data_IF_219984359556
#
_entry.id   IF_219984359556
#
_cell.length_a   1.000
_cell.length_b   1.000
_cell.length_c   1.000
_cell.angle_alpha   90.00
_cell.angle_beta   90.00
_cell.angle_gamma   90.00
#
_symmetry.space_group_name_H-M   'P 1'
#
loop_
_entity.id
_entity.type
_entity.pdbx_description
1 polymer ?
#
# COMPACT_ATOMS: atom_id res chain seq x y z
N UNK A 1 44.67 -9.27 -25.84
CA UNK A 1 44.58 -10.50 -26.80
C UNK A 1 44.01 -11.77 -26.29
N UNK A 2 43.87 -11.68 -24.92
CA UNK A 2 43.29 -12.38 -23.61
C UNK A 2 41.78 -12.61 -24.23
N UNK A 3 41.10 -11.26 -24.06
CA UNK A 3 39.69 -11.44 -24.10
C UNK A 3 38.56 -11.77 -25.03
N UNK A 4 39.36 -11.11 -26.78
CA UNK A 4 38.97 -11.67 -27.79
C UNK A 4 39.00 -13.06 -27.84
N UNK A 5 40.23 -13.62 -27.45
CA UNK A 5 39.91 -15.34 -27.52
C UNK A 5 39.42 -16.01 -26.75
N UNK A 6 38.78 -15.69 -25.85
CA UNK A 6 38.22 -15.60 -24.83
C UNK A 6 36.60 -15.73 -25.29
N UNK A 7 36.32 -14.78 -25.90
CA UNK A 7 34.78 -14.69 -25.83
C UNK A 7 34.48 -15.71 -27.39
N UNK A 8 35.79 -15.40 -28.42
CA UNK A 8 35.83 -16.41 -29.71
C UNK A 8 35.15 -18.06 -29.48
N UNK A 9 35.88 -18.05 -28.14
CA UNK A 9 36.29 -19.75 -28.28
C UNK A 9 35.06 -20.07 -27.25
N UNK A 10 34.35 -19.45 -26.06
CA UNK A 10 33.81 -20.02 -25.30
C UNK A 10 31.98 -19.30 -25.18
N UNK A 11 31.76 -18.82 -26.21
CA UNK A 11 30.71 -17.51 -26.04
C UNK A 11 29.50 -18.26 -26.71
N UNK A 12 29.79 -19.33 -27.47
CA UNK A 12 28.65 -20.50 -27.87
C UNK A 12 28.47 -21.80 -27.04
N UNK A 13 29.92 -21.99 -26.82
CA UNK A 13 28.87 -23.21 -25.56
C UNK A 13 28.59 -22.74 -24.41
N UNK A 14 28.96 -21.75 -23.92
CA UNK A 14 28.02 -21.34 -22.68
C UNK A 14 26.82 -20.85 -23.25
N UNK A 15 26.61 -20.45 -23.59
CA UNK A 15 25.45 -19.86 -24.68
C UNK A 15 24.22 -20.92 -24.58
N UNK A 16 24.43 -22.01 -25.31
CA UNK A 16 23.91 -23.20 -25.50
C UNK A 16 23.93 -23.85 -24.08
N UNK A 17 24.94 -23.84 -23.11
CA UNK A 17 24.87 -24.67 -22.05
C UNK A 17 23.75 -24.22 -21.08
N UNK A 18 23.45 -22.51 -21.15
CA UNK A 18 22.79 -22.12 -20.18
C UNK A 18 21.23 -22.37 -21.10
N UNK A 19 21.53 -22.33 -22.03
CA UNK A 19 20.18 -22.23 -22.51
C UNK A 19 19.43 -23.84 -22.76
N UNK A 20 20.20 -24.80 -22.62
CA UNK A 20 19.62 -25.95 -22.11
C UNK A 20 18.70 -26.27 -20.63
N UNK A 21 19.80 -25.59 -20.08
CA UNK A 21 19.49 -25.66 -18.23
C UNK A 21 18.04 -25.14 -17.93
N UNK A 22 17.96 -23.37 -18.54
CA UNK A 22 17.08 -22.30 -18.15
C UNK A 22 15.86 -22.22 -19.36
N UNK A 23 16.08 -22.74 -20.91
CA UNK A 23 15.27 -22.85 -21.71
C UNK A 23 15.18 -21.37 -22.54
N UNK A 24 15.95 -20.63 -21.91
CA UNK A 24 16.18 -19.19 -22.20
C UNK A 24 17.22 -18.73 -22.96
N UNK A 25 17.32 -18.31 -24.06
CA UNK A 25 17.97 -17.70 -24.69
C UNK A 25 19.24 -16.28 -24.20
N UNK A 26 20.41 -16.34 -23.44
CA UNK A 26 21.01 -15.20 -22.86
C UNK A 26 21.92 -14.69 -23.73
N UNK A 27 22.07 -13.45 -24.05
CA UNK A 27 23.45 -12.83 -24.55
C UNK A 27 24.76 -12.67 -23.67
N UNK A 28 25.85 -13.66 -23.95
CA UNK A 28 26.81 -13.77 -22.98
C UNK A 28 28.08 -12.73 -23.22
N UNK A 29 28.59 -12.03 -22.63
CA UNK A 29 29.58 -10.69 -22.90
C UNK A 29 30.45 -11.07 -21.57
N UNK A 30 31.70 -11.10 -22.18
CA UNK A 30 33.13 -11.26 -21.24
C UNK A 30 33.10 -9.88 -21.08
N UNK A 31 33.57 -9.51 -19.29
CA UNK A 31 34.27 -8.65 -19.14
C UNK A 31 35.46 -8.51 -18.39
N UNK A 32 36.58 -7.45 -18.33
CA UNK A 32 37.43 -7.93 -17.24
C UNK A 32 37.13 -7.54 -15.75
N UNK A 33 37.79 -7.77 -15.28
CA UNK A 33 37.56 -7.12 -13.55
C UNK A 33 37.31 -5.57 -13.31
N UNK A 34 38.34 -4.66 -14.46
CA UNK A 34 38.19 -3.32 -13.97
C UNK A 34 37.19 -2.77 -14.62
N UNK A 35 36.56 -3.27 -16.15
CA UNK A 35 35.08 -2.92 -16.70
C UNK A 35 34.38 -3.07 -15.52
N UNK A 36 34.52 -4.23 -14.98
CA UNK A 36 33.23 -4.25 -13.68
C UNK A 36 33.11 -2.99 -12.38
N UNK A 37 33.88 -2.16 -12.84
CA UNK A 37 33.89 -1.41 -11.90
C UNK A 37 33.21 -0.10 -13.03
N UNK A 38 33.07 0.31 -13.66
CA UNK A 38 33.13 1.11 -14.87
C UNK A 38 31.61 0.83 -14.84
N UNK A 39 31.28 -0.21 -15.55
CA UNK A 39 29.90 -0.20 -15.80
C UNK A 39 29.36 -0.10 -13.99
N UNK A 40 28.83 1.13 -14.16
CA UNK A 40 27.71 1.30 -13.13
C UNK A 40 26.89 0.09 -12.80
N UNK A 41 27.13 -0.92 -11.78
CA UNK A 41 25.97 -1.86 -11.58
C UNK A 41 24.77 -1.24 -11.69
N UNK A 42 23.50 -2.26 -12.54
CA UNK A 42 22.23 -1.37 -12.60
C UNK A 42 21.74 -1.04 -11.64
N UNK A 43 21.76 0.60 -11.34
CA UNK A 43 21.69 1.10 -10.31
C UNK A 43 20.91 0.33 -9.38
N UNK A 44 21.10 -0.24 -8.15
CA UNK A 44 20.74 -0.95 -7.21
C UNK A 44 19.51 -0.92 -7.19
N UNK A 45 18.66 -1.95 -8.04
CA UNK A 45 17.23 -2.09 -7.65
C UNK A 45 16.92 -1.19 -6.61
N UNK A 46 16.47 -0.31 -6.51
CA UNK A 46 16.11 -0.14 -5.45
C UNK A 46 15.37 -0.93 -4.24
N UNK A 47 15.96 -1.60 -3.82
CA UNK A 47 14.37 -2.96 -2.98
C UNK A 47 13.60 -2.03 -2.28
N UNK A 48 12.76 -1.69 -3.30
CA UNK A 48 11.57 -0.79 -3.30
C UNK A 48 11.17 -0.77 -1.98
N UNK A 49 11.65 0.04 -0.87
CA UNK A 49 11.64 0.04 0.65
C UNK A 49 9.61 0.19 0.69
N UNK A 50 9.16 0.29 -0.43
CA UNK A 50 7.77 0.56 -0.61
C UNK A 50 7.02 -0.68 -1.15
N UNK A 51 7.59 -2.04 -1.59
CA UNK A 51 7.25 -2.89 -2.17
C UNK A 51 5.96 -3.60 -0.86
N UNK A 52 5.12 -3.43 -0.84
CA UNK A 52 3.72 -3.67 0.69
C UNK A 52 3.79 -5.09 0.25
N UNK A 53 3.89 -5.56 1.55
CA UNK A 53 3.73 -6.78 1.73
C UNK A 53 2.45 -7.41 1.24
N UNK A 54 1.81 -8.11 0.13
CA UNK A 54 0.51 -7.94 -0.41
C UNK A 54 0.30 -9.63 -0.24
N UNK A 55 -0.74 -9.49 -0.52
CA UNK A 55 -1.06 -11.35 -0.72
C UNK A 55 -1.42 -11.20 -2.06
N UNK A 56 -0.47 -12.02 -2.97
CA UNK A 56 -0.98 -12.31 -4.38
C UNK A 56 -2.16 -12.75 -4.36
N UNK A 57 -2.90 -13.18 -4.01
CA UNK A 57 -3.90 -13.81 -3.93
C UNK A 57 -5.58 -12.83 -4.10
N UNK A 58 -5.18 -11.43 -3.73
CA UNK A 58 -5.67 -10.44 -3.37
C UNK A 58 -6.24 -9.67 -4.05
N UNK A 59 -6.79 -9.87 -5.64
CA UNK A 59 -7.18 -9.59 -7.07
C UNK A 59 -8.03 -8.93 -6.82
N UNK A 60 -8.77 -8.05 -7.80
CA UNK A 60 -10.01 -7.65 -8.46
C UNK A 60 -10.57 -9.06 -9.09
N UNK A 61 -10.14 -9.79 -9.62
CA UNK A 61 -10.83 -11.36 -10.16
C UNK A 61 -11.16 -12.21 -9.61
N UNK A 62 -10.34 -12.06 -7.95
CA UNK A 62 -10.45 -13.29 -7.29
C UNK A 62 -11.55 -12.77 -6.21
N UNK A 63 -11.76 -11.48 -6.21
CA UNK A 63 -13.13 -10.71 -5.83
C UNK A 63 -14.27 -11.05 -5.51
N UNK A 64 -15.21 -11.87 -4.76
CA UNK A 64 -16.26 -12.17 -5.01
C UNK A 64 -17.47 -11.05 -4.75
N UNK A 65 -18.11 -10.75 -6.07
CA UNK A 65 -19.23 -9.58 -5.65
C UNK A 65 -20.25 -9.70 -5.70
N UNK A 66 -20.81 -9.09 -4.90
CA UNK A 66 -22.20 -9.76 -4.48
C UNK A 66 -22.65 -8.38 -3.88
N UNK A 67 -24.28 -8.57 -3.81
CA UNK A 67 -25.12 -7.10 -3.54
C UNK A 67 -24.58 -6.15 -2.39
N UNK A 68 -24.18 -6.50 -1.77
CA UNK A 68 -23.90 -6.08 -0.57
C UNK A 68 -22.43 -5.58 -0.38
N UNK A 69 -21.27 -5.63 -1.29
CA UNK A 69 -20.20 -5.15 -1.58
C UNK A 69 -20.17 -4.38 -2.78
N UNK A 70 -21.22 -4.36 -3.44
CA UNK A 70 -20.66 -4.25 -5.25
C UNK A 70 -20.48 -2.62 -5.00
N UNK A 71 -20.86 -2.34 -4.30
CA UNK A 71 -20.66 -0.24 -4.25
C UNK A 71 -18.90 -0.26 -3.97
N UNK A 72 -18.55 -1.06 -2.46
CA UNK A 72 -17.58 -0.72 -2.20
C UNK A 72 -16.51 -1.24 -3.64
N UNK A 73 -16.10 -2.42 -4.15
CA UNK A 73 -15.69 -2.94 -5.21
C UNK A 73 -15.76 -1.75 -6.34
N UNK A 74 -16.92 -1.44 -6.82
CA UNK A 74 -17.19 -0.08 -7.87
C UNK A 74 -16.20 1.11 -7.24
N UNK A 75 -16.20 1.36 -6.04
CA UNK A 75 -15.33 2.48 -5.69
C UNK A 75 -13.71 2.28 -5.40
N UNK A 76 -13.34 1.19 -5.34
CA UNK A 76 -12.09 0.78 -5.01
C UNK A 76 -11.18 0.49 -6.37
N UNK A 77 -12.22 0.17 -7.19
CA UNK A 77 -11.77 -0.27 -9.18
C UNK A 77 -11.64 1.01 -9.05
N UNK A 78 -12.26 2.11 -9.14
CA UNK A 78 -12.34 3.56 -10.04
C UNK A 78 -11.14 4.41 -8.71
N UNK A 79 -10.70 3.99 -7.74
CA UNK A 79 -9.20 4.57 -6.96
C UNK A 79 -8.58 3.75 -7.50
N UNK A 80 -8.24 2.37 -8.23
CA UNK A 80 -7.35 1.91 -8.61
C UNK A 80 -6.83 2.39 -10.01
N UNK A 81 -7.91 2.65 -10.62
CA UNK A 81 -7.56 3.40 -12.21
C UNK A 81 -7.37 4.73 -11.97
N UNK A 82 -7.56 5.83 -10.96
CA UNK A 82 -7.47 7.29 -11.37
C UNK A 82 -7.01 7.06 -9.48
N UNK A 83 -6.12 6.89 -8.93
CA UNK A 83 -5.33 7.80 -8.05
C UNK A 83 -5.21 8.75 -7.35
N UNK A 84 -5.77 9.18 -6.32
CA UNK A 84 -5.94 10.83 -5.85
C UNK A 84 -6.89 11.64 -6.12
N UNK A 85 -7.70 11.07 -7.71
CA UNK A 85 -8.27 11.65 -8.15
C UNK A 85 -10.26 11.79 -7.73
N UNK A 86 -10.85 10.24 -7.82
CA UNK A 86 -11.61 10.33 -7.26
C UNK A 86 -12.58 10.20 -5.84
N UNK A 87 -11.62 9.40 -4.77
CA UNK A 87 -12.31 8.72 -3.81
C UNK A 87 -11.02 9.31 -2.75
N UNK A 88 -11.34 10.17 -2.56
CA UNK A 88 -9.61 10.64 -1.15
C UNK A 88 -9.74 11.44 -0.13
N UNK A 89 -9.86 10.63 1.52
CA UNK A 89 -9.71 9.35 1.28
C UNK A 89 -10.62 8.42 0.99
N UNK A 90 -10.40 6.70 0.45
CA UNK A 90 -11.13 5.73 0.60
C UNK A 90 -11.82 5.37 1.57
N UNK A 91 -12.37 5.35 2.58
CA UNK A 91 -13.05 4.52 3.73
C UNK A 91 -13.66 3.14 3.46
N UNK A 92 -12.66 2.16 3.49
CA UNK A 92 -13.26 0.63 3.28
C UNK A 92 -14.14 0.44 5.44
N UNK A 93 -15.14 0.10 5.29
CA UNK A 93 -15.87 -0.13 6.48
C UNK A 93 -16.52 -1.48 6.61
N UNK A 94 -16.61 -2.17 7.76
CA UNK A 94 -17.65 -3.00 7.41
C UNK A 94 -17.44 -3.91 8.73
N UNK A 95 -17.93 -5.15 8.93
CA UNK A 95 -17.98 -6.67 9.84
C UNK A 95 -16.90 -7.04 9.64
N UNK A 96 -16.29 -8.33 10.49
CA UNK A 96 -15.27 -8.78 9.96
C UNK A 96 -15.51 -10.05 8.68
N UNK A 97 -14.23 -10.41 8.09
CA UNK A 97 -14.24 -11.30 6.91
C UNK A 97 -15.55 -10.69 5.87
N UNK A 98 -15.76 -9.46 5.80
CA UNK A 98 -16.35 -8.63 4.46
C UNK A 98 -15.14 -8.85 2.78
N UNK A 99 -14.09 -9.04 3.09
CA UNK A 99 -13.25 -9.21 2.17
C UNK A 99 -12.64 -7.52 2.15
N UNK A 100 -12.76 -7.07 3.09
CA UNK A 100 -12.29 -5.17 3.19
C UNK A 100 -10.67 -5.13 2.78
N UNK A 101 -9.79 -5.95 3.55
CA UNK A 101 -8.73 -6.28 3.13
C UNK A 101 -8.03 -6.78 1.89
N UNK A 102 -8.91 -7.61 1.26
CA UNK A 102 -8.70 -8.35 0.20
C UNK A 102 -9.05 -7.03 -0.99
N UNK A 103 -10.02 -6.32 -1.09
CA UNK A 103 -10.52 -5.19 -1.84
C UNK A 103 -8.70 -3.96 -1.54
N UNK A 104 -8.57 -3.63 -0.75
CA UNK A 104 -7.16 -2.67 -0.45
C UNK A 104 -5.73 -3.15 -1.05
N UNK A 105 -5.87 -4.89 -0.77
CA UNK A 105 -4.81 -5.24 -1.57
C UNK A 105 -4.80 -5.30 -3.00
N UNK A 106 -6.20 -5.67 -3.77
CA UNK A 106 -6.78 -5.46 -4.85
C UNK A 106 -6.40 -4.11 -5.69
N UNK A 107 -6.37 -3.08 -5.18
CA UNK A 107 -6.16 -1.82 -5.22
C UNK A 107 -4.38 -1.56 -5.72
N UNK A 108 -3.88 -1.66 -4.66
CA UNK A 108 -2.40 -1.90 -4.56
C UNK A 108 -1.56 -2.53 -5.87
N UNK A 109 -2.22 -3.94 -5.92
CA UNK A 109 -1.81 -4.97 -7.12
C UNK A 109 -2.09 -4.12 -8.53
N UNK A 110 -3.73 -3.66 -8.63
CA UNK A 110 -3.51 -2.66 -10.36
C UNK A 110 -3.21 -1.73 -9.94
N UNK A 111 -2.62 -1.11 -9.06
CA UNK A 111 -2.16 0.38 -9.28
C UNK A 111 -0.79 0.08 -9.77
N UNK A 112 0.08 -0.95 -8.93
CA UNK A 112 1.35 -1.55 -9.52
C UNK A 112 1.72 -2.13 -10.73
N UNK A 113 0.68 -3.19 -11.15
CA UNK A 113 0.23 -3.38 -12.26
C UNK A 113 0.48 -2.47 -13.63
N UNK A 114 0.07 -1.08 -13.67
CA UNK A 114 -0.21 -0.08 -14.36
C UNK A 114 0.88 1.12 -14.20
N UNK A 115 1.33 0.99 -12.76
CA UNK A 115 2.69 1.76 -13.00
C UNK A 115 3.98 1.23 -11.85
N UNK A 116 4.51 0.32 -11.98
CA UNK A 116 5.31 -0.53 -11.13
C UNK A 116 6.57 0.65 -10.60
N UNK A 117 6.52 1.99 -10.76
CA UNK A 117 7.24 2.82 -10.30
C UNK A 117 6.51 3.65 -9.13
N UNK A 118 5.45 3.02 -8.89
CA UNK A 118 4.16 3.60 -7.73
C UNK A 118 4.79 3.46 -6.02
N UNK A 119 5.28 3.97 -5.25
CA UNK A 119 5.43 4.15 -4.63
C UNK A 119 4.59 4.00 -3.10
N UNK A 120 4.39 2.67 -3.04
CA UNK A 120 2.96 2.24 -2.32
C UNK A 120 3.73 1.53 -0.86
N UNK A 121 2.94 1.63 -0.18
CA UNK A 121 3.07 1.81 1.58
C UNK A 121 1.55 1.35 1.90
N UNK A 122 1.88 -0.12 2.51
CA UNK A 122 1.02 -1.27 2.95
C UNK A 122 1.40 -0.97 4.40
N UNK A 123 0.91 -0.80 5.51
CA UNK A 123 0.99 -0.71 7.07
C UNK A 123 -0.70 -0.61 7.94
N UNK A 124 -0.35 -1.72 8.81
CA UNK A 124 -1.26 -1.97 10.05
C UNK A 124 -1.22 -0.59 10.69
N UNK A 125 -1.93 -0.23 11.33
CA UNK A 125 -2.24 0.79 12.32
C UNK A 125 -1.64 0.68 13.56
N UNK A 126 -1.29 -0.65 13.81
CA UNK A 126 -0.33 -1.07 15.01
C UNK A 126 1.04 -0.85 14.76
N UNK A 127 0.98 -1.89 13.56
CA UNK A 127 2.57 -1.06 12.76
C UNK A 127 3.30 0.39 12.83
N UNK A 128 2.06 1.16 12.54
CA UNK A 128 2.28 2.69 12.34
C UNK A 128 2.62 3.27 13.58
N UNK A 129 1.71 2.54 14.54
CA UNK A 129 1.70 3.23 16.04
C UNK A 129 3.17 2.71 16.21
N UNK A 130 3.40 1.45 16.31
CA UNK A 130 4.86 0.89 17.26
C UNK A 130 6.48 1.89 16.11
N UNK A 131 5.87 1.83 15.48
CA UNK A 131 6.81 3.24 14.38
C UNK A 131 6.77 4.37 15.03
N UNK A 132 6.51 4.85 15.58
CA UNK A 132 6.10 6.35 16.09
C UNK A 132 6.20 6.47 16.97
N UNK A 133 6.03 5.01 17.96
CA UNK A 133 6.37 5.23 19.22
C UNK A 133 8.02 5.22 19.14
N UNK A 134 8.82 4.18 18.69
CA UNK A 134 9.91 3.72 18.24
C UNK A 134 10.60 5.13 18.02
N UNK A 135 10.17 5.96 17.06
CA UNK A 135 10.91 7.26 16.43
C UNK A 135 10.70 8.72 17.84
N UNK A 136 9.79 8.52 18.76
CA UNK A 136 9.89 9.28 19.61
C UNK A 136 10.92 8.56 20.93
N UNK A 137 10.82 7.46 20.83
CA UNK A 137 11.92 7.25 22.02
C UNK A 137 12.93 7.16 21.72
N UNK A 138 13.63 7.47 20.94
CA UNK A 138 15.08 7.31 19.85
C UNK A 138 15.91 8.58 20.34
N UNK A 139 15.09 9.59 20.44
CA UNK A 139 15.13 10.92 21.42
C UNK A 139 15.99 11.35 19.85
N UNK A 140 16.15 11.34 18.89
CA UNK A 140 17.02 11.84 17.53
C UNK A 140 16.41 12.24 16.66
N UNK A 141 16.68 13.57 16.84
CA UNK A 141 15.83 13.74 14.94
C UNK A 141 15.90 13.20 13.83
N UNK A 142 17.19 12.41 13.51
CA UNK A 142 17.00 11.37 12.56
C UNK A 142 15.95 10.42 12.98
N UNK A 143 15.52 9.96 13.89
CA UNK A 143 14.36 8.86 13.86
C UNK A 143 13.15 9.41 13.61
N UNK A 144 12.40 10.70 13.99
CA UNK A 144 11.60 11.52 13.67
C UNK A 144 11.50 11.35 11.86
N UNK A 145 12.63 12.20 11.53
CA UNK A 145 12.84 12.38 9.77
C UNK A 145 12.69 11.56 9.35
N UNK A 146 13.29 10.17 9.33
CA UNK A 146 13.74 9.20 8.65
C UNK A 146 11.80 8.37 8.52
N UNK A 147 10.96 8.36 9.85
CA UNK A 147 9.74 8.09 9.50
C UNK A 147 8.72 8.68 9.12
N UNK A 148 8.65 10.31 8.74
CA UNK A 148 8.49 11.65 8.27
C UNK A 148 8.30 10.99 6.47
N UNK A 149 10.32 10.76 6.43
CA UNK A 149 10.60 10.26 4.99
C UNK A 149 9.80 8.90 4.36
N UNK A 150 9.59 8.33 5.09
CA UNK A 150 9.05 6.69 4.77
C UNK A 150 7.30 7.01 4.49
N UNK A 151 6.72 7.85 5.48
CA UNK A 151 5.22 8.08 5.40
C UNK A 151 4.97 8.90 4.51
N UNK A 152 5.55 9.54 4.02
CA UNK A 152 5.47 10.99 3.78
C UNK A 152 5.85 11.51 2.05
N UNK A 153 7.04 10.56 1.86
CA UNK A 153 7.10 10.06 0.21
C UNK A 153 6.41 9.20 -0.55
N UNK A 154 5.17 8.80 -0.15
CA UNK A 154 4.65 7.82 -1.36
C UNK A 154 3.82 8.19 -2.01
N UNK A 155 3.31 7.67 -3.18
CA UNK A 155 1.67 7.59 -3.82
C UNK A 155 0.97 7.50 -3.50
N UNK A 156 0.53 6.20 -2.54
CA UNK A 156 -0.58 5.19 -1.91
C UNK A 156 -0.04 4.99 -0.68
N UNK A 157 -0.84 5.26 -0.03
CA UNK A 157 -1.27 5.09 1.53
C UNK A 157 -2.26 4.41 1.72
N UNK A 158 -1.82 2.75 2.35
CA UNK A 158 -2.81 1.74 2.96
C UNK A 158 -2.58 0.88 4.27
N UNK A 159 -3.53 1.86 4.98
CA UNK A 159 -4.09 1.48 6.51
C UNK A 159 -4.97 0.46 6.87
N UNK A 160 -4.69 -0.46 7.61
CA UNK A 160 -5.67 -1.24 7.87
C UNK A 160 -5.51 -1.06 9.63
N UNK A 161 -7.20 -1.59 10.23
CA UNK A 161 -7.25 -1.46 11.18
C UNK A 161 -7.18 -0.09 11.99
N UNK A 162 -7.79 1.46 11.25
CA UNK A 162 -7.13 2.14 11.17
C UNK A 162 -7.80 2.64 13.16
N UNK A 163 -8.84 1.84 13.65
CA UNK A 163 -9.64 2.01 15.19
C UNK A 163 -8.37 1.95 16.13
N UNK A 164 -7.31 1.54 15.64
CA UNK A 164 -6.63 1.27 16.97
C UNK A 164 -5.48 2.24 17.51
N UNK A 165 -5.43 3.02 16.19
CA UNK A 165 -4.90 4.48 16.46
C UNK A 165 -5.60 5.65 17.56
N UNK A 166 -7.38 5.00 17.61
CA UNK A 166 -8.06 6.02 18.26
C UNK A 166 -7.48 5.99 20.15
N UNK A 167 -7.60 7.06 20.73
CA UNK A 167 -6.70 7.10 22.33
C UNK A 167 -5.50 7.01 22.54
N UNK A 168 -4.39 7.33 21.29
CA UNK A 168 -3.57 7.88 21.22
C UNK A 168 -2.63 8.79 20.82
N UNK A 169 -2.63 9.74 21.44
CA UNK A 169 -2.56 11.25 21.31
C UNK A 169 -1.15 11.42 20.28
N UNK A 170 -0.28 11.11 20.63
CA UNK A 170 1.23 11.20 19.89
C UNK A 170 1.00 10.60 18.11
N UNK A 171 0.32 9.51 18.40
CA UNK A 171 0.02 8.09 17.12
C UNK A 171 -1.20 9.44 16.53
N UNK A 172 -1.98 9.99 17.13
CA UNK A 172 -3.33 10.49 16.69
C UNK A 172 -2.32 11.84 15.57
N UNK A 173 -1.50 12.59 16.43
CA UNK A 173 -0.96 13.72 15.69
C UNK A 173 -0.44 13.40 14.93
N UNK A 174 0.50 12.74 14.50
CA UNK A 174 1.50 11.92 13.59
C UNK A 174 1.06 11.49 12.81
N UNK A 175 -0.50 11.02 12.50
CA UNK A 175 -1.40 10.43 11.40
C UNK A 175 -1.61 11.55 11.03
N UNK A 176 -2.55 12.41 11.97
CA UNK A 176 -2.82 13.52 11.13
C UNK A 176 -2.20 14.52 10.40
N UNK A 177 -0.37 14.76 10.75
CA UNK A 177 0.37 15.34 9.68
C UNK A 177 0.76 14.53 8.54
N UNK A 178 0.65 13.48 8.90
CA UNK A 178 0.67 12.55 7.26
C UNK A 178 -0.21 12.69 6.56
N UNK A 179 -1.52 12.23 7.11
CA UNK A 179 -2.71 12.55 6.27
C UNK A 179 -2.74 13.91 5.64
N UNK A 180 -2.66 14.70 5.95
CA UNK A 180 -2.50 16.50 5.69
C UNK A 180 -1.75 16.25 4.68
N UNK A 181 -0.36 16.08 4.48
CA UNK A 181 0.63 16.33 3.75
C UNK A 181 0.62 15.43 2.42
N UNK A 182 0.16 14.36 2.81
CA UNK A 182 -0.42 13.30 1.43
C UNK A 182 -1.81 13.54 0.83
N UNK A 183 -2.71 14.22 1.64
CA UNK A 183 -3.97 14.60 0.78
C UNK A 183 -4.10 15.72 0.24
N UNK A 184 -3.19 16.73 0.90
CA UNK A 184 -2.64 18.32 0.23
C UNK A 184 -1.69 18.00 -1.16
N UNK A 185 -0.96 17.16 -1.20
CA UNK A 185 -0.41 16.34 -2.28
C UNK A 185 -1.05 15.89 -3.28
N UNK A 186 -2.34 15.28 -3.11
CA UNK A 186 -3.38 14.44 -4.18
C UNK A 186 -2.71 12.99 -4.09
N UNK A 187 -1.83 12.46 -3.25
CA UNK A 187 -1.64 11.24 -3.03
C UNK A 187 -2.95 10.55 -2.46
N UNK A 188 -3.00 8.81 -3.27
CA UNK A 188 -4.00 8.40 -2.67
C UNK A 188 -3.80 7.97 -1.02
N UNK A 189 -5.32 7.81 -0.17
CA UNK A 189 -4.78 7.67 0.66
C UNK A 189 -6.07 6.78 1.22
N UNK A 190 -5.90 5.25 1.59
CA UNK A 190 -6.97 4.22 1.78
C UNK A 190 -6.99 3.60 3.30
N UNK A 191 -8.40 3.63 3.99
CA UNK A 191 -8.29 3.86 5.02
C UNK A 191 -9.36 2.52 5.20
N UNK A 192 -8.95 1.54 6.51
CA UNK A 192 -9.75 0.00 6.92
C UNK A 192 -9.82 0.31 7.89
N UNK A 193 -11.68 -0.01 8.67
CA UNK A 193 -12.05 -0.03 9.71
C UNK A 193 -12.81 -1.28 9.76
N UNK A 194 -12.63 -1.98 10.98
CA UNK A 194 -13.99 -2.96 11.45
C UNK A 194 -14.43 -2.07 12.26
N UNK A 195 -15.94 -1.67 12.25
CA UNK A 195 -16.92 -1.13 12.76
C UNK A 195 -18.09 -2.05 13.39
N UNK A 196 -17.91 -1.48 15.09
CA UNK A 196 -19.80 -2.12 14.97
C UNK A 196 -20.48 -0.33 15.13
N UNK A 197 -21.46 -0.60 14.19
CA UNK A 197 -21.98 0.76 13.87
C UNK A 197 -22.78 1.87 14.70
N UNK A 198 -22.34 1.58 16.04
CA UNK A 198 -22.55 2.95 16.80
C UNK A 198 -21.20 3.67 17.06
N UNK A 199 -20.57 3.52 16.53
CA UNK A 199 -19.40 4.23 17.32
C UNK A 199 -18.24 5.32 16.23
N UNK A 200 -19.30 6.04 14.96
CA UNK A 200 -18.51 6.87 14.17
C UNK A 200 -18.74 8.09 14.59
N UNK A 201 -19.42 8.46 16.00
CA UNK A 201 -19.47 10.07 16.19
C UNK A 201 -18.13 9.84 16.70
N UNK A 202 -17.22 9.39 17.52
CA UNK A 202 -16.01 9.99 18.24
C UNK A 202 -15.01 9.88 17.35
N UNK A 203 -14.97 10.06 16.47
CA UNK A 203 -13.93 9.89 15.35
C UNK A 203 -13.73 11.48 14.62
N UNK A 204 -15.30 11.90 14.54
CA UNK A 204 -15.58 13.45 13.82
C UNK A 204 -15.21 14.25 14.90
N UNK A 205 -15.25 14.25 16.33
CA UNK A 205 -14.95 15.00 17.25
C UNK A 205 -13.53 15.02 17.66
N UNK A 206 -12.90 13.88 17.05
CA UNK A 206 -11.26 13.95 18.08
C UNK A 206 -10.30 13.94 17.10
N UNK A 207 -10.50 14.62 15.85
CA UNK A 207 -9.31 14.08 14.83
C UNK A 207 -9.66 15.14 13.60
N UNK A 208 -10.51 16.49 14.09
CA UNK A 208 -10.41 17.54 13.06
C UNK A 208 -10.78 18.86 14.05
N UNK A 209 -9.15 19.44 14.43
CA UNK A 209 -9.45 20.90 14.43
C UNK A 209 -10.30 21.22 12.94
N UNK A 210 -11.55 21.56 13.21
CA UNK A 210 -12.41 22.38 12.02
C UNK A 210 -11.67 23.68 12.09
N UNK A 211 -10.91 24.06 11.53
CA UNK A 211 -10.70 25.13 10.89
C UNK A 211 -11.87 25.81 10.10
N UNK A 212 -12.38 26.71 10.48
CA UNK A 212 -13.45 26.98 9.98
C UNK A 212 -13.86 27.48 8.49
N UNK A 213 -15.10 26.30 7.98
CA UNK A 213 -15.12 26.24 6.56
C UNK A 213 -15.44 25.19 5.39
N UNK A 214 -14.43 24.36 5.49
CA UNK A 214 -14.83 23.26 4.63
C UNK A 214 -14.56 21.65 5.59
N UNK A 215 -16.22 21.44 5.15
CA UNK A 215 -16.36 19.93 5.21
C UNK A 215 -15.90 19.57 4.12
N UNK A 216 -14.39 18.68 4.90
CA UNK A 216 -13.97 17.64 3.79
C UNK A 216 -14.72 16.53 3.49
N UNK A 217 -14.98 16.31 1.87
CA UNK A 217 -16.23 15.59 0.72
C UNK A 217 -15.07 14.42 1.28
N UNK A 218 -15.88 13.56 2.00
CA UNK A 218 -15.56 12.34 2.79
C UNK A 218 -16.54 11.44 1.40
N UNK A 219 -15.71 10.83 0.48
CA UNK A 219 -15.88 9.79 0.08
C UNK A 219 -16.16 8.02 0.36
N UNK A 220 -17.26 8.05 0.46
CA UNK A 220 -17.49 6.31 1.64
C UNK A 220 -17.89 5.63 0.76
N UNK A 221 -17.05 4.33 0.36
CA UNK A 221 -17.58 2.74 0.76
C UNK A 221 -17.91 1.94 1.12
N UNK A 222 -19.03 1.92 1.62
CA UNK A 222 -19.30 1.04 2.53
C UNK A 222 -19.56 -0.90 2.26
N UNK A 223 -18.92 -1.59 2.81
CA UNK A 223 -19.36 -2.91 2.96
C UNK A 223 -20.36 -3.25 3.76
N UNK A 224 -21.73 -3.62 3.64
CA UNK A 224 -22.74 -4.10 4.36
C UNK A 224 -23.04 -5.38 3.81
N UNK A 225 -22.82 -5.83 5.42
CA UNK A 225 -23.70 -7.12 5.73
C UNK A 225 -24.96 -7.18 5.72
N UNK A 226 -25.70 -7.49 4.98
CA UNK A 226 -27.63 -7.81 5.07
C UNK A 226 -27.60 -8.48 6.65
N UNK A 227 -28.16 -8.11 7.51
CA UNK A 227 -28.70 -8.73 8.49
C UNK A 227 -30.23 -9.23 8.08
N UNK A 228 -29.81 -10.52 8.01
CA UNK A 228 -31.47 -11.36 7.60
C UNK A 228 -32.54 -10.91 8.69
N UNK A 229 -33.60 -11.17 8.04
CA UNK A 229 -34.86 -10.42 9.21
C UNK A 229 -35.49 -10.95 10.47
N UNK A 230 -34.80 -12.43 10.63
CA UNK A 230 -34.95 -13.54 11.61
C UNK A 230 -34.27 -13.33 12.73
N UNK A 231 -33.20 -12.29 13.13
CA UNK A 231 -33.21 -12.16 14.32
C UNK A 231 -34.09 -11.79 15.69
N UNK A 232 -34.89 -11.34 15.22
CA UNK A 232 -35.91 -10.47 15.92
C UNK A 232 -37.00 -11.03 16.56
N UNK A 233 -36.61 -12.07 16.66
CA UNK A 233 -37.85 -13.08 16.93
C UNK A 233 -37.84 -14.31 18.24
N UNK A 234 -37.17 -13.79 19.08
CA UNK A 234 -36.60 -14.66 20.00
C UNK A 234 -35.92 -13.64 21.64
N UNK A 235 -36.80 -12.82 21.53
CA UNK A 235 -36.81 -12.23 23.13
C UNK A 235 -38.06 -11.28 23.59
N UNK A 236 -39.23 -12.44 23.97
CA UNK A 236 -39.77 -12.15 24.94
C UNK A 236 -39.71 -13.06 26.22
#
# INVERSE_FOLDING_TARGET
>A
MGLDYVSKKYTLPIKVAIAEITGVNYEIRFILPEEVKQEKAPAPVQKNLYVPNLNPKYTFDTFVVGSNNKFAHAASLAVAESPGEIYNPLFLYGGVGLGKTHLMHSIAHFILQKNPSSRILYVTSEEFTNEVIEAIRNSNNTAMTKFREKYRNIDVLLIDDVQFIIGKESTQEEFFHTFNTLHGANKQIILLRIVPRKTWISWKTASVPVSNGDSLPTSRARIMRRESPFSERNRN
#
